data_IF_432131746322
#
_entry.id   IF_432131746322
#
_cell.length_a   1.000
_cell.length_b   1.000
_cell.length_c   1.000
_cell.angle_alpha   90.00
_cell.angle_beta   90.00
_cell.angle_gamma   90.00
#
_symmetry.space_group_name_H-M   'P 1'
#
loop_
_entity.id
_entity.type
_entity.pdbx_description
1 polymer ?
#
# COMPACT_ATOMS: atom_id res chain seq x y z
N UNK A 1 12.14 6.47 -23.01
CA UNK A 1 12.44 6.88 -22.17
C UNK A 1 11.69 7.29 -21.15
N UNK A 2 11.20 6.91 -19.86
CA UNK A 2 10.13 7.35 -19.19
C UNK A 2 10.72 8.96 -18.67
N UNK A 3 9.50 9.40 -18.89
CA UNK A 3 9.86 11.30 -18.23
C UNK A 3 8.77 10.61 -16.89
N UNK A 4 9.36 10.81 -15.78
CA UNK A 4 8.24 11.21 -14.51
C UNK A 4 7.68 12.30 -14.55
N UNK A 5 6.21 12.11 -14.87
CA UNK A 5 5.72 13.20 -15.03
C UNK A 5 4.89 13.81 -13.61
N UNK A 6 5.66 15.28 -13.33
CA UNK A 6 5.11 15.63 -12.17
C UNK A 6 3.37 15.93 -11.49
N UNK A 7 3.08 15.74 -10.82
CA UNK A 7 1.57 16.15 -10.30
C UNK A 7 0.73 17.40 -11.46
N UNK A 8 1.43 18.16 -11.88
CA UNK A 8 1.01 19.44 -12.13
C UNK A 8 1.02 18.70 -14.22
N UNK A 9 2.03 17.90 -14.57
CA UNK A 9 2.29 17.58 -15.96
C UNK A 9 1.38 16.28 -16.08
N UNK A 10 0.38 15.61 -15.15
CA UNK A 10 -0.42 14.39 -14.77
C UNK A 10 -1.67 15.15 -15.29
N UNK A 11 -1.61 16.04 -14.23
CA UNK A 11 -3.41 17.04 -14.46
C UNK A 11 -3.23 17.79 -16.21
N UNK A 12 -2.35 18.05 -16.43
CA UNK A 12 -2.29 18.95 -18.09
C UNK A 12 -2.50 17.84 -19.35
N UNK A 13 -1.59 16.64 -19.32
CA UNK A 13 -2.24 15.85 -19.70
C UNK A 13 -3.68 15.05 -20.12
N UNK A 14 -4.41 14.59 -18.15
CA UNK A 14 -5.81 14.26 -18.30
C UNK A 14 -6.58 14.96 -18.59
N UNK A 15 -6.32 16.67 -18.46
CA UNK A 15 -7.29 17.55 -18.61
C UNK A 15 -6.90 18.21 -20.39
N UNK A 16 -6.51 17.76 -21.36
CA UNK A 16 -6.27 18.06 -22.55
C UNK A 16 -6.82 16.86 -23.23
N UNK A 17 -8.21 17.38 -23.80
CA UNK A 17 -9.28 17.34 -24.43
C UNK A 17 -9.00 16.54 -25.94
N UNK A 18 -7.63 17.39 -26.36
CA UNK A 18 -6.84 17.23 -27.88
C UNK A 18 -6.07 15.88 -27.99
N UNK A 19 -4.98 15.42 -27.14
CA UNK A 19 -4.81 13.78 -26.93
C UNK A 19 -5.40 13.04 -26.61
N UNK A 20 -5.88 12.39 -27.33
CA UNK A 20 -6.43 10.80 -27.25
C UNK A 20 -5.15 10.02 -26.72
N UNK A 21 -5.28 9.59 -25.33
CA UNK A 21 -4.06 9.06 -24.52
C UNK A 21 -3.75 7.66 -25.43
N UNK A 22 -2.50 7.51 -25.80
CA UNK A 22 -2.68 6.07 -26.35
C UNK A 22 -2.73 5.19 -25.02
N UNK A 23 -2.42 3.71 -25.44
CA UNK A 23 -3.01 2.93 -24.14
C UNK A 23 -1.95 2.50 -23.56
N UNK A 24 -0.38 3.06 -23.98
CA UNK A 24 0.49 3.01 -23.27
C UNK A 24 0.65 4.29 -22.56
N UNK A 25 0.33 5.19 -23.18
CA UNK A 25 0.31 6.52 -21.96
C UNK A 25 -0.94 6.20 -20.80
N UNK A 26 -1.75 5.88 -20.89
CA UNK A 26 -2.57 5.03 -19.96
C UNK A 26 -1.68 3.75 -18.91
N UNK A 27 -1.44 2.88 -19.45
CA UNK A 27 -0.73 1.68 -18.87
C UNK A 27 0.70 2.46 -17.82
N UNK A 28 1.20 4.11 -18.26
CA UNK A 28 2.37 4.58 -17.80
C UNK A 28 1.79 5.34 -16.39
N UNK A 29 0.20 6.02 -16.60
CA UNK A 29 -0.33 6.60 -15.68
C UNK A 29 -0.91 5.81 -14.50
N UNK A 30 -0.93 4.94 -15.12
CA UNK A 30 -1.53 3.77 -13.48
C UNK A 30 -0.42 3.25 -12.87
N UNK A 31 0.76 2.73 -13.81
CA UNK A 31 1.73 2.21 -13.10
C UNK A 31 2.30 3.58 -11.79
N UNK A 32 2.40 4.94 -12.19
CA UNK A 32 3.09 6.12 -11.54
C UNK A 32 1.84 6.18 -10.46
N UNK A 33 0.35 6.11 -10.55
CA UNK A 33 -0.47 6.15 -9.23
C UNK A 33 -0.51 4.77 -8.48
N UNK A 34 -0.10 3.68 -9.07
CA UNK A 34 -0.05 2.65 -7.94
C UNK A 34 1.18 2.82 -7.32
N UNK A 35 2.16 3.17 -7.93
CA UNK A 35 3.81 3.47 -7.19
C UNK A 35 3.47 4.52 -5.91
N UNK A 36 3.13 5.47 -6.14
CA UNK A 36 2.21 6.65 -5.41
C UNK A 36 1.67 5.80 -4.16
N UNK A 37 0.81 5.66 -4.26
CA UNK A 37 -0.44 4.39 -3.49
C UNK A 37 0.58 3.61 -2.54
N UNK A 38 1.39 2.87 -3.36
CA UNK A 38 2.65 2.20 -2.55
C UNK A 38 3.27 2.79 -1.52
N UNK A 39 4.42 3.88 -1.96
CA UNK A 39 4.76 4.78 -1.09
C UNK A 39 3.63 5.38 0.03
N UNK A 40 2.41 5.69 -0.36
CA UNK A 40 1.33 6.19 1.02
C UNK A 40 1.08 5.34 1.81
N UNK A 41 0.83 3.90 1.75
CA UNK A 41 0.98 2.76 2.05
C UNK A 41 2.10 2.70 3.32
N UNK A 42 3.58 2.55 2.72
CA UNK A 42 4.52 2.05 3.53
C UNK A 42 4.19 3.65 4.96
N UNK A 43 4.28 4.75 4.23
CA UNK A 43 4.47 5.72 5.42
C UNK A 43 3.17 5.45 6.26
N UNK A 44 1.68 5.00 5.99
CA UNK A 44 0.40 4.21 6.99
C UNK A 44 1.44 3.98 7.90
N UNK A 45 1.77 2.38 7.26
CA UNK A 45 2.37 1.22 7.85
C UNK A 45 3.61 1.68 9.24
N UNK A 46 4.75 2.47 8.85
CA UNK A 46 5.42 3.08 9.58
C UNK A 46 4.85 3.63 10.83
N UNK A 47 3.92 4.54 10.50
CA UNK A 47 3.54 5.18 11.59
C UNK A 47 2.60 4.43 12.37
N UNK A 48 1.73 3.34 11.98
CA UNK A 48 1.10 2.81 12.61
C UNK A 48 1.95 1.79 13.27
N UNK A 49 3.01 1.30 12.90
CA UNK A 49 3.92 0.33 13.72
C UNK A 49 4.59 0.95 15.07
N UNK A 50 5.05 2.64 14.82
CA UNK A 50 5.51 3.09 15.62
C UNK A 50 4.64 3.75 16.80
N UNK A 51 3.17 3.62 16.59
CA UNK A 51 2.13 4.29 17.78
C UNK A 51 1.77 2.36 18.32
N UNK A 52 1.55 1.48 17.59
CA UNK A 52 1.65 0.48 18.28
C UNK A 52 2.66 -0.52 19.42
N UNK A 53 4.12 0.16 18.71
CA UNK A 53 4.96 -0.09 19.56
C UNK A 53 5.67 0.65 20.79
N UNK A 54 4.98 1.98 21.19
CA UNK A 54 4.91 2.45 22.36
C UNK A 54 4.04 2.39 23.00
N UNK A 55 2.73 1.31 22.77
CA UNK A 55 2.37 1.82 24.14
C UNK A 55 2.66 0.41 24.45
N UNK A 56 2.89 -0.58 23.55
CA UNK A 56 3.43 -2.20 24.00
C UNK A 56 4.73 -2.78 24.05
N UNK A 57 5.64 -1.89 23.55
CA UNK A 57 7.21 -2.67 23.68
C UNK A 57 7.88 -3.00 25.11
N UNK A 58 7.21 -2.57 26.14
CA UNK A 58 7.07 -3.11 27.35
C UNK A 58 6.26 -4.64 27.51
N UNK A 59 5.01 -4.86 26.89
CA UNK A 59 4.43 -6.02 27.36
C UNK A 59 4.83 -7.08 26.81
N UNK A 60 4.73 -8.36 27.03
CA UNK A 60 5.31 -9.54 27.33
C UNK A 60 4.14 -10.59 27.33
N UNK A 61 4.07 -11.39 25.81
CA UNK A 61 3.08 -12.05 26.05
C UNK A 61 3.66 -13.41 26.13
N UNK A 62 3.46 -14.34 27.16
CA UNK A 62 3.36 -15.64 27.58
C UNK A 62 2.48 -16.80 27.12
N UNK A 63 3.43 -17.42 26.24
CA UNK A 63 2.49 -18.83 25.88
C UNK A 63 2.76 -19.82 26.73
N UNK A 64 1.80 -20.58 27.64
CA UNK A 64 2.54 -21.39 28.81
C UNK A 64 1.57 -22.84 28.04
N UNK A 65 2.46 -23.01 26.90
CA UNK A 65 1.83 -24.35 26.29
C UNK A 65 2.88 -25.48 26.90
N UNK A 66 2.84 -26.94 26.54
CA UNK A 66 4.01 -27.79 26.21
C UNK A 66 5.18 -27.19 26.36
N UNK A 67 5.34 -25.99 25.88
CA UNK A 67 6.68 -24.94 25.60
C UNK A 67 6.63 -23.74 26.42
N UNK A 68 7.57 -23.00 26.86
CA UNK A 68 7.13 -21.39 27.37
C UNK A 68 7.44 -21.26 26.32
N UNK A 69 6.51 -20.43 25.13
CA UNK A 69 6.77 -19.35 24.46
C UNK A 69 6.77 -17.97 25.34
N UNK A 70 7.99 -17.30 24.40
CA UNK A 70 7.87 -15.64 25.11
C UNK A 70 7.87 -14.93 23.86
N UNK A 71 7.13 -13.80 23.43
CA UNK A 71 7.61 -12.90 22.98
C UNK A 71 6.94 -11.44 23.44
N UNK A 72 7.22 -10.85 22.19
CA UNK A 72 7.31 -9.08 22.66
C UNK A 72 5.68 -8.68 21.96
N UNK A 73 4.55 -8.57 22.82
CA UNK A 73 3.11 -8.33 22.61
C UNK A 73 3.01 -7.55 21.31
N UNK A 74 3.46 -6.54 21.33
CA UNK A 74 4.08 -5.31 19.90
C UNK A 74 3.76 -6.36 18.24
N UNK A 75 5.15 -7.37 18.51
CA UNK A 75 5.77 -7.97 17.56
C UNK A 75 4.39 -9.02 16.66
N UNK A 76 3.82 -9.41 17.78
CA UNK A 76 2.64 -10.13 17.25
C UNK A 76 1.55 -9.15 16.78
N UNK A 77 0.95 -8.36 17.52
CA UNK A 77 -0.16 -7.54 16.75
C UNK A 77 0.25 -6.76 15.93
N UNK A 78 1.71 -6.35 15.50
CA UNK A 78 2.08 -5.61 14.38
C UNK A 78 2.01 -6.65 12.80
N UNK A 79 2.43 -8.10 13.34
CA UNK A 79 2.19 -8.72 12.33
C UNK A 79 0.94 -9.17 12.19
N UNK A 80 -0.12 -9.35 12.61
CA UNK A 80 -1.00 -9.73 12.44
C UNK A 80 -2.13 -8.42 11.92
N UNK A 81 -1.85 -7.08 12.42
CA UNK A 81 -2.68 -5.83 11.82
C UNK A 81 -2.12 -6.04 10.72
N UNK A 82 -0.49 -5.63 10.19
CA UNK A 82 -0.07 -5.46 8.80
C UNK A 82 -0.19 -6.54 7.87
N UNK A 83 -0.41 -7.94 8.53
CA UNK A 83 -0.78 -8.62 7.59
C UNK A 83 -2.14 -8.23 6.65
N UNK A 84 -3.44 -8.47 7.94
CA UNK A 84 -4.73 -8.21 7.34
C UNK A 84 -4.89 -7.03 6.85
N UNK A 85 -4.32 -5.98 7.06
CA UNK A 85 -4.13 -4.65 6.26
C UNK A 85 -3.82 -4.82 4.63
N UNK A 86 -2.44 -5.50 4.44
CA UNK A 86 -2.17 -5.40 3.63
C UNK A 86 -2.76 -6.66 2.54
N UNK A 87 -3.20 -7.88 3.03
CA UNK A 87 -4.31 -8.30 2.34
C UNK A 87 -5.41 -7.71 1.63
N UNK A 88 -6.24 -6.61 2.43
CA UNK A 88 -7.36 -5.88 1.98
C UNK A 88 -6.74 -4.96 0.90
N UNK A 89 -5.83 -4.27 1.13
CA UNK A 89 -5.36 -3.41 0.28
C UNK A 89 -4.89 -4.42 -1.20
N UNK A 90 -4.23 -5.85 -0.55
CA UNK A 90 -3.68 -6.07 -2.04
C UNK A 90 -5.26 -6.33 -2.80
N UNK A 91 -6.31 -6.96 -2.20
CA UNK A 91 -7.29 -7.35 -3.03
C UNK A 91 -8.03 -6.01 -3.65
N UNK A 92 -7.93 -5.20 -2.96
CA UNK A 92 -8.59 -3.84 -3.73
C UNK A 92 -7.81 -3.02 -4.65
N UNK A 93 -6.15 -3.49 -4.91
CA UNK A 93 -5.82 -2.92 -5.91
C UNK A 93 -6.25 -4.23 -7.24
N UNK A 94 -6.46 -5.46 -6.61
CA UNK A 94 -7.01 -6.48 -7.62
C UNK A 94 -8.21 -5.81 -8.61
N UNK A 95 -9.16 -5.55 -7.78
CA UNK A 95 -10.64 -4.81 -8.51
C UNK A 95 -10.47 -3.45 -9.30
N UNK A 96 -8.79 -2.89 -8.89
CA UNK A 96 -9.17 -1.68 -9.51
C UNK A 96 -7.85 -1.76 -10.53
N UNK A 97 -7.46 -3.02 -10.47
CA UNK A 97 -6.53 -3.15 -11.86
C UNK A 97 -7.64 -3.98 -12.66
N UNK A 98 -8.59 -4.81 -12.34
CA UNK A 98 -9.51 -5.54 -12.85
C UNK A 98 -10.03 -4.46 -14.06
N UNK A 99 -11.06 -3.40 -12.89
CA UNK A 99 -11.53 -1.92 -13.34
C UNK A 99 -10.55 -1.50 -14.72
N UNK A 100 -9.52 -1.01 -14.83
CA UNK A 100 -8.87 -0.22 -15.29
C UNK A 100 -8.74 -0.93 -16.69
N UNK A 101 -8.06 -2.30 -16.76
CA UNK A 101 -6.97 -2.97 -17.92
C UNK A 101 -8.60 -3.91 -18.42
N UNK A 102 -9.64 -4.27 -17.78
CA UNK A 102 -10.95 -4.97 -18.93
C UNK A 102 -12.14 -4.20 -18.99
N UNK A 103 -12.01 -2.84 -18.90
CA UNK A 103 -13.14 -1.67 -19.43
C UNK A 103 -12.90 -1.55 -20.97
N UNK A 104 -12.22 -2.17 -21.61
CA UNK A 104 -11.64 -2.03 -22.81
C UNK A 104 -13.03 -3.21 -24.18
#
# INVERSE_FOLDING_TARGET
MLKKLTEKELREVLNSSEYFLSKEDLRNIWVHTLSIAKEGLDDILKVLKSLIQIYLDNDIYVCIDECIWKYLLYDGIWKENHFKFCQTIGTEEIECNKSFFFFN
#
